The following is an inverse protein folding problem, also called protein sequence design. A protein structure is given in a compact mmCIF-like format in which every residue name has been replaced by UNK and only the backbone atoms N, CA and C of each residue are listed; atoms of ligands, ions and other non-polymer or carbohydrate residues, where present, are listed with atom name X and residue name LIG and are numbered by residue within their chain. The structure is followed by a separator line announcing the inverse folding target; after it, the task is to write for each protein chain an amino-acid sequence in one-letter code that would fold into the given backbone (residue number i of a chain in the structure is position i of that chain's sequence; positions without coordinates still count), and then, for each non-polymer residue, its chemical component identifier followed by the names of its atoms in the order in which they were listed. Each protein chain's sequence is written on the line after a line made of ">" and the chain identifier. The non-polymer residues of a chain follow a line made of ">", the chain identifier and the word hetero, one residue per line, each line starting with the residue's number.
data_IF_669851937737
#
_entry.id   IF_669851937737
#
_cell.length_a   1.000
_cell.length_b   1.000
_cell.length_c   1.000
_cell.angle_alpha   90.00
_cell.angle_beta   90.00
_cell.angle_gamma   90.00
#
_symmetry.space_group_name_H-M   'P 1'
#
loop_
_entity.id
_entity.type
_entity.pdbx_description
1 polymer ?
#
# COMPACT_ATOMS: atom_id res chain seq x y z
N UNK A 1 -26.83 8.23 2.42
CA UNK A 1 -27.70 7.42 3.62
C UNK A 1 -26.87 6.28 3.92
N UNK A 2 -25.92 5.37 2.99
CA UNK A 2 -25.43 4.44 3.23
C UNK A 2 -24.30 4.67 4.63
N UNK A 3 -23.28 5.45 4.27
CA UNK A 3 -22.55 5.85 5.65
C UNK A 3 -23.38 6.11 6.78
N UNK A 4 -24.36 6.38 7.09
CA UNK A 4 -24.96 6.44 8.36
C UNK A 4 -25.81 5.34 9.24
N UNK A 5 -25.83 4.36 8.11
CA UNK A 5 -26.40 3.00 8.31
C UNK A 5 -25.42 2.03 8.83
N UNK A 6 -23.60 2.20 8.45
CA UNK A 6 -22.58 1.91 8.76
C UNK A 6 -22.48 2.18 10.42
N UNK A 7 -22.70 3.82 11.22
CA UNK A 7 -22.57 3.60 12.74
C UNK A 7 -23.90 3.17 13.71
N UNK A 8 -24.39 2.56 13.49
CA UNK A 8 -25.71 2.10 14.01
C UNK A 8 -25.19 0.91 14.46
N UNK A 9 -25.15 0.22 15.53
CA UNK A 9 -24.83 -1.04 16.23
C UNK A 9 -25.94 -2.20 15.59
N UNK A 10 -25.78 -2.95 14.72
CA UNK A 10 -26.91 -3.75 14.45
C UNK A 10 -27.00 -3.70 13.46
N UNK A 11 -27.47 -2.71 12.67
CA UNK A 11 -27.76 -1.95 11.24
C UNK A 11 -26.73 -2.37 10.42
N UNK A 12 -25.47 -2.00 11.05
CA UNK A 12 -24.20 -2.20 10.28
C UNK A 12 -23.91 -3.26 9.57
N UNK A 13 -24.39 -4.56 10.65
CA UNK A 13 -24.34 -5.87 10.49
C UNK A 13 -24.82 -6.20 9.17
N UNK A 14 -25.93 -5.87 9.58
CA UNK A 14 -27.35 -6.52 7.75
C UNK A 14 -26.68 -5.46 6.78
N UNK A 15 -26.18 -4.80 7.03
CA UNK A 15 -25.66 -3.64 5.33
C UNK A 15 -24.26 -4.52 5.46
N UNK A 16 -23.46 -4.59 6.13
CA UNK A 16 -22.15 -5.46 5.65
C UNK A 16 -22.79 -6.58 4.62
N UNK A 17 -23.33 -7.44 5.37
CA UNK A 17 -23.97 -9.18 4.61
C UNK A 17 -24.47 -8.99 3.71
N UNK A 18 -25.24 -7.53 3.42
CA UNK A 18 -26.07 -7.85 1.87
C UNK A 18 -24.74 -7.17 0.99
N UNK A 19 -23.95 -6.30 1.46
CA UNK A 19 -22.53 -5.80 0.94
C UNK A 19 -22.18 -6.81 0.56
N UNK A 20 -21.54 -7.80 1.31
CA UNK A 20 -20.68 -9.22 1.13
C UNK A 20 -20.88 -10.18 0.21
N UNK A 21 -22.89 -10.64 0.16
CA UNK A 21 -23.28 -11.22 -0.81
C UNK A 21 -23.47 -11.08 -2.21
N UNK A 22 -23.16 -9.32 -2.02
CA UNK A 22 -23.51 -8.56 -3.45
C UNK A 22 -21.84 -8.50 -4.46
N UNK A 23 -20.85 -8.79 -3.59
CA UNK A 23 -19.58 -8.52 -3.89
C UNK A 23 -19.21 -10.19 -4.01
N UNK A 24 -19.89 -11.08 -3.21
CA UNK A 24 -19.54 -12.89 -3.60
C UNK A 24 -20.06 -12.89 -4.61
N UNK A 25 -21.33 -12.87 -5.14
CA UNK A 25 -22.14 -13.09 -6.11
C UNK A 25 -21.49 -13.13 -7.57
N UNK A 26 -20.90 -11.50 -7.50
CA UNK A 26 -20.17 -10.71 -8.45
C UNK A 26 -18.92 -11.99 -8.81
N UNK A 27 -18.70 -12.89 -8.05
CA UNK A 27 -17.59 -13.79 -8.82
C UNK A 27 -17.48 -14.96 -9.23
N UNK A 28 -19.19 -14.88 -8.83
CA UNK A 28 -20.08 -16.31 -9.02
C UNK A 28 -20.59 -17.78 -8.04
N UNK A 29 -21.61 -18.37 -8.33
CA UNK A 29 -22.09 -18.67 -7.58
C UNK A 29 -21.21 -20.06 -6.74
N UNK A 30 -20.22 -20.14 -5.70
CA UNK A 30 -19.43 -21.37 -5.42
C UNK A 30 -18.36 -20.62 -5.27
N UNK A 31 -17.87 -18.95 -4.85
CA UNK A 31 -16.64 -18.62 -4.45
C UNK A 31 -16.72 -18.86 -2.67
N UNK A 32 -16.10 -20.14 -2.52
CA UNK A 32 -16.07 -20.24 -1.02
C UNK A 32 -14.30 -20.24 -0.57
N UNK A 33 -13.44 -20.28 -1.62
CA UNK A 33 -12.06 -20.53 -1.07
C UNK A 33 -11.51 -19.14 -0.89
N UNK A 34 -11.66 -18.15 -0.91
CA UNK A 34 -11.48 -16.79 -0.71
C UNK A 34 -10.56 -15.90 -2.17
N UNK A 35 -10.37 -14.54 -1.66
CA UNK A 35 -9.60 -13.83 -3.02
C UNK A 35 -8.11 -13.59 -2.24
N UNK A 36 -6.83 -14.10 -3.32
CA UNK A 36 -6.13 -13.11 -3.02
C UNK A 36 -5.72 -12.15 -4.01
N UNK A 37 -5.48 -11.64 -3.14
CA UNK A 37 -5.34 -9.96 -3.56
C UNK A 37 -3.78 -9.39 -3.60
N UNK A 38 -3.49 -8.56 -4.57
CA UNK A 38 -1.90 -8.77 -4.78
C UNK A 38 -1.69 -7.90 -6.22
N UNK A 39 -0.47 -7.38 -6.43
CA UNK A 39 0.27 -6.46 -7.68
C UNK A 39 -0.16 -5.07 -6.98
N UNK A 40 -0.56 -4.43 -6.33
CA UNK A 40 -0.18 -3.46 -5.77
C UNK A 40 -0.86 -3.16 -4.42
N UNK A 41 -0.11 -2.15 -3.11
CA UNK A 41 -0.92 -2.53 -1.68
C UNK A 41 -2.35 -2.05 -1.75
N UNK A 42 -3.01 -2.75 -0.98
CA UNK A 42 -4.19 -2.87 -0.70
C UNK A 42 -4.56 -1.61 0.68
N UNK A 43 -5.69 -0.58 -0.12
CA UNK A 43 -5.89 0.87 0.34
C UNK A 43 -6.59 -0.06 2.19
N UNK A 44 -6.06 0.86 3.22
CA UNK A 44 -6.41 -0.32 4.52
C UNK A 44 -7.50 0.39 4.83
N UNK A 45 -8.60 1.20 3.97
CA UNK A 45 -10.00 1.34 4.37
C UNK A 45 -10.81 0.77 3.82
N UNK A 46 -10.46 0.20 2.84
CA UNK A 46 -10.60 -1.24 1.99
C UNK A 46 -10.69 -2.45 2.66
N UNK A 47 -9.69 -2.53 3.38
CA UNK A 47 -9.19 -3.74 4.26
C UNK A 47 -9.88 -3.63 5.02
N UNK A 48 -9.93 -2.52 6.05
CA UNK A 48 -10.70 -2.75 7.33
C UNK A 48 -12.15 -2.65 6.78
N UNK A 49 -12.75 -2.09 5.62
CA UNK A 49 -14.19 -3.11 5.24
C UNK A 49 -14.25 -4.34 5.36
N UNK A 50 -13.37 -4.62 4.19
CA UNK A 50 -13.34 -6.27 4.23
C UNK A 50 -13.39 -6.89 5.42
N UNK A 51 -12.59 -6.81 6.14
CA UNK A 51 -12.54 -7.54 7.38
C UNK A 51 -13.63 -7.16 8.57
N UNK A 52 -14.21 -5.85 7.90
CA UNK A 52 -15.34 -5.75 9.07
C UNK A 52 -16.75 -6.88 8.37
N UNK A 53 -16.76 -7.11 7.50
CA UNK A 53 -17.62 -7.93 6.23
C UNK A 53 -17.54 -9.15 6.67
N UNK A 54 -16.15 -9.47 7.16
CA UNK A 54 -15.53 -11.25 7.33
C UNK A 54 -15.74 -11.52 6.15
N UNK A 55 -14.95 -11.01 4.63
CA UNK A 55 -14.92 -11.23 3.21
C UNK A 55 -13.80 -12.23 3.70
N UNK A 56 -13.99 -13.11 2.36
CA UNK A 56 -12.91 -14.05 2.43
C UNK A 56 -11.77 -13.96 1.76
N UNK A 57 -10.46 -12.62 2.03
CA UNK A 57 -9.67 -12.35 1.55
C UNK A 57 -8.19 -12.59 2.15
N UNK A 58 -7.09 -12.75 1.35
CA UNK A 58 -5.75 -12.31 1.80
C UNK A 58 -4.80 -11.56 0.99
N UNK A 59 -4.14 -11.11 1.23
CA UNK A 59 -2.82 -10.43 0.48
C UNK A 59 -2.17 -11.19 0.24
N UNK A 60 -1.29 -11.21 -0.92
CA UNK A 60 0.15 -11.62 -1.06
C UNK A 60 0.93 -10.77 -1.71
N UNK A 61 1.80 -11.19 -1.73
CA UNK A 61 2.90 -10.14 -2.50
C UNK A 61 4.29 -10.92 -3.06
N UNK A 62 4.40 -10.29 -4.45
CA UNK A 62 5.33 -10.73 -5.68
C UNK A 62 5.87 -9.82 -6.43
N UNK A 63 7.17 -10.70 -6.93
CA UNK A 63 7.33 -9.81 -8.54
C UNK A 63 8.01 -11.34 -9.46
N UNK A 64 7.44 -10.31 -10.23
CA UNK A 64 8.05 -11.52 -11.96
C UNK A 64 9.29 -12.19 -11.58
N UNK A 65 10.12 -11.58 -11.03
CA UNK A 65 11.43 -11.96 -10.83
C UNK A 65 11.55 -13.09 -10.09
N UNK A 66 10.60 -13.55 -8.51
CA UNK A 66 10.05 -14.27 -8.16
C UNK A 66 9.24 -15.41 -8.37
N UNK A 67 8.72 -15.65 -9.65
CA UNK A 67 8.13 -16.72 -10.38
C UNK A 67 6.62 -17.21 -9.97
N UNK A 68 5.43 -15.76 -9.44
CA UNK A 68 5.67 -14.53 -8.74
C UNK A 68 5.80 -14.40 -7.42
N UNK A 69 5.09 -15.53 -6.91
CA UNK A 69 4.85 -15.50 -5.93
C UNK A 69 6.12 -15.54 -4.44
N UNK A 70 6.36 -14.07 -3.28
CA UNK A 70 7.09 -14.52 -2.25
C UNK A 70 6.22 -14.67 -1.18
N UNK A 71 5.20 -13.81 -0.84
CA UNK A 71 4.78 -14.37 0.65
C UNK A 71 2.88 -14.54 0.02
N UNK A 72 2.78 -15.05 1.01
CA UNK A 72 1.18 -15.35 0.93
C UNK A 72 0.80 -15.80 2.47
N UNK A 73 -0.62 -16.36 2.88
CA UNK A 73 -0.94 -17.41 3.87
C UNK A 73 -2.43 -17.51 3.69
N UNK A 74 -3.28 -18.77 4.50
CA UNK A 74 -4.20 -18.76 4.44
C UNK A 74 -4.78 -17.68 5.54
N UNK A 75 -6.39 -17.54 5.10
CA UNK A 75 -7.41 -16.77 5.51
C UNK A 75 -6.98 -16.52 7.15
N UNK A 76 -6.95 -18.11 7.94
CA UNK A 76 -6.90 -18.10 9.27
C UNK A 76 -5.63 -18.16 10.01
N UNK A 77 -4.36 -17.96 9.24
CA UNK A 77 -3.66 -17.25 10.05
C UNK A 77 -3.12 -15.61 9.41
N UNK A 78 -4.01 -15.21 8.60
CA UNK A 78 -3.54 -13.58 7.96
C UNK A 78 -3.59 -12.80 8.69
N UNK A 79 -2.54 -11.96 8.84
CA UNK A 79 -1.99 -10.82 9.80
C UNK A 79 -3.11 -9.49 9.00
N UNK A 80 -3.78 -9.00 9.48
CA UNK A 80 -4.01 -7.75 8.88
C UNK A 80 -3.49 -6.28 8.93
N UNK A 81 -3.11 -6.40 7.48
CA UNK A 81 -1.89 -4.90 7.11
C UNK A 81 -1.24 -5.86 6.70
N UNK A 82 -0.52 -6.99 6.60
CA UNK A 82 0.66 -7.52 6.32
C UNK A 82 0.37 -8.55 4.69
N UNK A 83 1.27 -9.08 4.36
CA UNK A 83 1.02 -9.69 2.88
C UNK A 83 1.42 -11.00 2.91
N UNK A 84 1.40 -11.28 4.29
CA UNK A 84 1.32 -13.28 4.61
C UNK A 84 2.50 -13.05 4.79
N UNK A 85 2.81 -14.67 5.27
CA UNK A 85 4.21 -15.30 5.51
C UNK A 85 4.88 -15.45 4.25
N UNK A 86 6.34 -15.96 4.07
CA UNK A 86 6.91 -16.20 2.99
C UNK A 86 6.19 -17.62 2.82
N UNK A 87 6.56 -17.72 0.88
CA UNK A 87 5.69 -19.08 0.45
C UNK A 87 7.07 -19.63 0.41
N UNK A 88 6.96 -21.45 0.56
CA UNK A 88 7.81 -22.61 0.20
C UNK A 88 7.67 -22.20 -1.32
N UNK A 89 9.19 -22.71 -1.79
CA UNK A 89 10.41 -22.94 -0.84
C UNK A 89 10.95 -22.06 -0.86
N UNK A 90 10.99 -20.81 -0.79
CA UNK A 90 11.67 -19.37 -0.70
C UNK A 90 11.87 -19.46 0.46
N UNK A 91 13.54 -18.58 0.50
CA UNK A 91 13.85 -17.80 1.98
C UNK A 91 13.83 -16.61 1.99
N UNK A 92 13.26 -15.77 2.86
CA UNK A 92 13.40 -14.62 2.76
C UNK A 92 14.00 -13.88 4.59
N UNK A 93 14.36 -12.96 4.00
CA UNK A 93 15.47 -11.83 4.94
C UNK A 93 14.91 -10.10 4.63
N UNK A 94 14.54 -9.54 5.86
CA UNK A 94 15.55 -8.32 5.64
C UNK A 94 16.60 -7.80 6.05
N UNK A 95 17.05 -7.04 4.96
CA UNK A 95 18.09 -6.60 5.14
C UNK A 95 18.63 -5.56 6.36
N UNK A 96 18.28 -5.87 7.63
CA UNK A 96 18.08 -4.64 8.77
C UNK A 96 18.79 -5.45 10.03
N UNK A 97 19.72 -4.68 11.01
CA UNK A 97 19.76 -5.14 12.45
C UNK A 97 18.80 -5.59 12.92
N UNK A 98 17.84 -5.29 13.22
CA UNK A 98 16.49 -6.09 13.76
C UNK A 98 15.07 -6.04 12.23
N UNK A 99 15.22 -7.13 12.12
CA UNK A 99 14.13 -7.37 11.13
C UNK A 99 12.56 -7.01 11.37
N UNK A 100 12.26 -7.00 12.96
CA UNK A 100 10.94 -6.92 13.44
C UNK A 100 10.83 -5.64 13.89
N UNK A 101 11.91 -4.33 14.36
CA UNK A 101 11.59 -3.24 14.60
C UNK A 101 12.09 -2.10 13.60
N UNK A 102 13.34 -2.51 12.55
CA UNK A 102 14.19 -1.76 11.74
C UNK A 102 13.59 -2.47 10.31
N UNK A 103 13.19 -1.62 9.69
CA UNK A 103 13.13 -1.41 8.24
C UNK A 103 14.32 -1.37 7.39
N UNK A 104 13.90 -2.76 6.68
CA UNK A 104 15.08 -2.99 5.92
C UNK A 104 14.56 -3.41 4.89
N UNK A 105 15.63 -3.77 3.45
CA UNK A 105 15.34 -4.40 2.26
C UNK A 105 14.94 -5.74 2.31
N UNK A 106 13.51 -5.80 1.87
CA UNK A 106 13.02 -7.57 1.71
C UNK A 106 14.15 -8.33 0.24
N UNK A 107 14.74 -8.98 0.55
CA UNK A 107 15.26 -9.89 0.52
C UNK A 107 14.98 -11.14 0.05
N UNK A 108 15.20 -12.22 -1.12
CA UNK A 108 14.44 -13.66 -1.36
C UNK A 108 15.44 -14.03 -1.90
N UNK A 109 15.72 -15.14 -1.64
CA UNK A 109 16.37 -16.59 -2.43
C UNK A 109 15.88 -17.70 -2.61
N UNK A 110 16.15 -18.70 -3.26
CA UNK A 110 15.54 -19.84 -3.70
C UNK A 110 14.83 -20.49 -5.63
N UNK A 111 14.43 -21.49 -5.39
CA UNK A 111 14.96 -22.15 -7.26
C UNK A 111 13.65 -21.18 -8.00
N UNK A 112 12.69 -20.60 -7.33
CA UNK A 112 11.67 -19.40 -8.04
C UNK A 112 12.33 -18.05 -8.54
N UNK A 113 13.61 -17.57 -7.93
CA UNK A 113 14.19 -16.95 -7.93
C UNK A 113 14.92 -16.80 -9.63
N UNK A 114 14.55 -15.58 -10.45
CA UNK A 114 15.19 -15.86 -11.78
C UNK A 114 16.58 -15.44 -11.95
N UNK A 115 17.01 -16.51 -12.49
CA UNK A 115 18.50 -16.55 -13.27
C UNK A 115 19.16 -15.35 -13.29
N UNK A 116 18.25 -14.23 -14.31
CA UNK A 116 18.73 -13.26 -14.27
C UNK A 116 18.23 -12.47 -15.69
N UNK A 117 18.39 -10.91 -16.04
CA UNK A 117 17.60 -10.38 -17.11
C UNK A 117 18.43 -10.91 -18.17
N UNK A 118 17.75 -11.14 -19.57
CA UNK A 118 17.77 -11.68 -20.87
C UNK A 118 19.11 -10.09 -21.15
N UNK A 119 20.20 -10.93 -21.63
CA UNK A 119 21.19 -10.11 -22.09
C UNK A 119 21.54 -8.76 -21.50
N UNK A 120 21.45 -8.72 -19.84
CA UNK A 120 21.67 -7.22 -19.30
C UNK A 120 22.49 -8.29 -18.18
N UNK A 121 23.56 -7.99 -17.98
CA UNK A 121 24.16 -8.83 -16.86
C UNK A 121 24.31 -7.65 -15.47
N UNK A 122 24.82 -6.51 -16.13
CA UNK A 122 24.75 -5.05 -15.28
C UNK A 122 23.72 -4.98 -14.19
N UNK A 123 22.40 -5.32 -14.95
CA UNK A 123 20.87 -4.89 -14.24
C UNK A 123 21.03 -6.68 -13.32
N UNK A 124 21.42 -7.80 -13.87
CA UNK A 124 21.60 -8.72 -13.27
C UNK A 124 22.53 -8.99 -11.83
N UNK A 125 23.60 -8.24 -12.11
CA UNK A 125 24.82 -8.07 -10.98
C UNK A 125 24.34 -7.35 -10.31
N UNK A 126 23.35 -5.67 -10.21
CA UNK A 126 22.74 -5.12 -9.62
C UNK A 126 22.00 -5.63 -8.30
N UNK A 127 20.94 -6.38 -9.10
CA UNK A 127 19.91 -7.34 -8.60
C UNK A 127 20.00 -7.97 -7.33
N UNK A 128 21.21 -8.53 -7.64
CA UNK A 128 21.91 -9.13 -6.38
C UNK A 128 22.81 -8.80 -5.52
N UNK A 129 22.94 -9.71 -4.25
CA UNK A 129 23.75 -9.49 -3.19
C UNK A 129 25.06 -10.07 -3.41
N UNK A 130 26.08 -10.16 -2.89
CA UNK A 130 27.20 -10.86 -3.37
C UNK A 130 27.23 -12.42 -2.50
N UNK A 131 26.23 -12.77 -1.65
CA UNK A 131 25.58 -13.86 -1.23
C UNK A 131 24.60 -14.39 -1.75
N UNK A 132 24.31 -13.79 -3.07
CA UNK A 132 22.88 -14.47 -3.58
C UNK A 132 21.85 -14.44 -3.63
N UNK A 133 21.71 -13.20 -2.99
CA UNK A 133 20.05 -12.92 -2.43
C UNK A 133 19.72 -12.06 -3.51
N UNK A 134 17.91 -11.78 -3.94
CA UNK A 134 18.18 -11.33 -4.73
C UNK A 134 17.20 -9.91 -4.37
N UNK A 135 17.30 -9.02 -4.43
CA UNK A 135 17.01 -7.53 -3.82
C UNK A 135 15.89 -7.18 -4.70
N UNK A 136 15.07 -7.30 -3.57
CA UNK A 136 13.43 -6.70 -4.48
C UNK A 136 13.17 -5.20 -4.75
N UNK A 137 13.95 -4.17 -3.70
CA UNK A 137 13.76 -2.81 -3.84
C UNK A 137 12.58 -2.54 -3.20
N UNK A 138 12.00 -3.15 -2.01
CA UNK A 138 10.72 -2.82 -1.49
C UNK A 138 11.31 -3.37 -0.19
N UNK A 139 11.17 -2.57 0.86
CA UNK A 139 11.15 -1.51 2.01
C UNK A 139 10.44 -2.85 3.27
N UNK A 140 10.42 -3.31 4.10
CA UNK A 140 9.62 -4.20 5.01
C UNK A 140 10.25 -4.56 6.43
N UNK A 141 9.15 -5.16 7.28
CA UNK A 141 9.29 -6.05 8.17
C UNK A 141 9.08 -7.14 8.32
N UNK A 142 9.03 -7.66 9.28
CA UNK A 142 8.65 -8.82 9.54
C UNK A 142 8.02 -9.23 11.10
N UNK A 143 7.26 -9.31 11.23
CA UNK A 143 6.81 -9.86 13.03
C UNK A 143 7.54 -11.21 13.50
N UNK A 144 7.09 -11.34 14.54
CA UNK A 144 7.14 -12.64 15.53
C UNK A 144 6.29 -14.11 14.73
N UNK A 145 5.53 -13.95 14.41
CA UNK A 145 5.04 -14.38 13.56
C UNK A 145 5.19 -15.10 12.12
N UNK A 146 6.09 -14.65 11.54
CA UNK A 146 6.35 -14.40 10.30
C UNK A 146 6.47 -13.54 8.83
N UNK A 147 4.81 -12.78 9.33
CA UNK A 147 4.38 -11.95 8.80
C UNK A 147 4.65 -10.73 8.00
N UNK A 148 4.57 -10.74 6.54
CA UNK A 148 5.96 -9.37 6.37
C UNK A 148 4.66 -8.42 5.63
N UNK A 149 5.47 -7.02 6.16
CA UNK A 149 4.69 -5.94 6.18
C UNK A 149 5.37 -4.78 5.17
N UNK A 150 4.89 -4.89 4.25
CA UNK A 150 5.78 -3.67 3.00
C UNK A 150 5.35 -2.66 3.61
N UNK A 151 6.62 -1.22 3.35
CA UNK A 151 6.67 -0.13 3.68
C UNK A 151 6.65 0.99 2.63
N UNK A 152 6.92 0.47 1.88
CA UNK A 152 7.71 1.45 0.44
C UNK A 152 8.43 0.85 -0.43
N UNK A 153 9.55 1.72 -1.15
CA UNK A 153 10.11 1.15 -2.51
C UNK A 153 11.60 1.89 -1.79
N UNK A 154 12.37 1.06 -2.09
CA UNK A 154 13.94 1.62 -2.25
C UNK A 154 14.09 2.40 -3.06
N UNK A 155 13.96 2.36 -3.74
CA UNK A 155 14.32 4.21 -5.09
C UNK A 155 13.33 5.37 -4.64
N UNK A 156 12.15 5.03 -3.99
CA UNK A 156 11.30 6.32 -3.81
C UNK A 156 11.49 6.58 -2.25
N UNK A 157 12.11 6.27 -1.70
CA UNK A 157 12.70 6.68 0.17
C UNK A 157 13.32 8.44 -0.25
N UNK A 158 12.81 9.36 0.29
CA UNK A 158 13.09 10.47 0.14
C UNK A 158 13.92 10.49 1.87
N UNK A 159 15.34 10.87 1.86
CA UNK A 159 16.25 11.84 2.50
C UNK A 159 16.20 12.83 2.92
N UNK A 160 15.71 13.17 4.29
CA UNK A 160 15.75 14.01 4.55
C UNK A 160 16.95 15.17 4.80
N UNK A 161 17.61 15.99 5.07
CA UNK A 161 18.26 16.90 5.33
C UNK A 161 19.23 16.69 6.86
N UNK A 162 18.61 16.03 7.81
CA UNK A 162 18.26 15.59 9.15
C UNK A 162 18.89 13.88 9.14
N UNK A 163 18.89 13.38 8.07
CA UNK A 163 19.21 12.20 7.68
C UNK A 163 17.97 10.84 8.07
N UNK A 164 16.91 11.72 7.84
CA UNK A 164 15.92 10.38 8.47
C UNK A 164 15.36 10.42 7.34
N UNK A 165 14.59 8.60 6.81
CA UNK A 165 14.67 8.42 6.02
C UNK A 165 12.75 8.54 6.15
N UNK A 166 12.33 8.80 4.66
CA UNK A 166 10.59 9.02 4.64
C UNK A 166 10.26 8.40 3.61
N UNK A 167 9.22 7.44 3.63
CA UNK A 167 8.64 6.40 2.41
C UNK A 167 7.46 7.11 2.32
N UNK A 168 7.56 7.75 0.74
CA UNK A 168 6.21 8.82 0.55
C UNK A 168 4.67 7.90 0.97
N UNK A 169 4.96 5.86 0.25
CA UNK A 169 4.22 5.55 0.01
C UNK A 169 2.97 5.66 1.20
N UNK A 170 3.51 5.54 2.66
CA UNK A 170 3.03 5.72 3.99
C UNK A 170 2.13 7.12 4.15
N UNK A 171 2.61 8.07 3.22
CA UNK A 171 1.71 9.63 3.51
C UNK A 171 0.92 9.18 2.56
N UNK A 172 1.06 8.92 1.20
CA UNK A 172 -0.04 8.78 0.29
C UNK A 172 -0.68 8.29 0.69
N UNK A 173 -0.58 6.75 1.18
CA UNK A 173 -1.70 6.07 1.80
C UNK A 173 -2.74 7.05 2.62
N UNK A 174 -2.22 7.66 3.26
CA UNK A 174 -2.99 9.01 4.11
C UNK A 174 -3.81 10.14 3.16
N UNK A 175 -3.24 10.27 2.16
CA UNK A 175 -3.77 11.24 1.65
C UNK A 175 -4.98 10.84 0.46
N UNK A 176 -4.53 9.46 0.00
CA UNK A 176 -5.63 8.98 -1.28
C UNK A 176 -6.59 9.02 -0.31
N UNK A 177 -6.83 8.76 1.29
CA UNK A 177 -7.93 8.48 1.74
C UNK A 177 -8.96 9.44 1.77
N UNK A 178 -8.46 11.06 1.45
CA UNK A 178 -9.10 12.37 1.83
C UNK A 178 -10.20 11.97 0.58
N UNK A 179 -11.17 12.97 1.03
CA UNK A 179 -12.32 13.11 0.42
C UNK A 179 -11.95 13.48 -1.25
N UNK A 180 -12.56 13.48 -2.55
CA UNK A 180 -11.99 14.07 -3.80
C UNK A 180 -10.78 14.05 -3.81
N UNK A 181 -10.21 12.95 -3.87
CA UNK A 181 -8.74 12.69 -4.05
C UNK A 181 -9.06 11.65 -4.91
N UNK A 182 -7.97 11.25 -6.28
CA UNK A 182 -8.07 10.37 -7.09
C UNK A 182 -7.25 9.50 -6.74
N UNK A 183 -5.75 10.11 -6.40
CA UNK A 183 -4.38 9.62 -6.66
C UNK A 183 -3.38 10.81 -6.10
N UNK A 184 -2.31 10.66 -5.24
CA UNK A 184 -1.60 11.43 -4.78
C UNK A 184 0.17 11.02 -4.85
N UNK A 185 0.63 11.83 -5.09
CA UNK A 185 2.17 11.91 -5.22
C UNK A 185 2.72 12.44 -4.10
N UNK A 186 3.75 11.83 -3.24
CA UNK A 186 4.90 12.70 -2.24
C UNK A 186 5.78 12.43 -2.60
N UNK A 187 6.30 14.22 -3.08
CA UNK A 187 8.15 14.31 -3.43
C UNK A 187 8.69 15.12 -2.74
N UNK A 188 10.18 15.21 -2.35
CA UNK A 188 11.09 15.82 -1.98
C UNK A 188 11.13 17.02 -2.49
N UNK A 189 11.20 18.28 -2.45
CA UNK A 189 11.83 19.44 -2.64
C UNK A 189 12.36 20.36 -1.35
N UNK A 190 12.85 21.24 -2.10
CA UNK A 190 14.10 21.97 -1.61
C UNK A 190 13.80 22.52 0.10
N UNK A 191 12.46 22.68 0.08
CA UNK A 191 11.51 23.21 1.49
C UNK A 191 10.75 22.10 2.44
N UNK A 192 10.87 20.39 1.75
CA UNK A 192 10.14 19.82 2.49
C UNK A 192 9.54 18.84 1.71
N UNK A 193 8.29 18.60 2.54
CA UNK A 193 7.51 17.44 1.09
C UNK A 193 6.18 18.08 0.43
N UNK A 194 6.09 17.97 -0.48
CA UNK A 194 5.42 18.35 -1.44
C UNK A 194 4.22 17.23 -1.91
N UNK A 195 3.19 17.38 -1.47
CA UNK A 195 1.76 16.96 -2.06
C UNK A 195 1.17 16.99 -3.20
N UNK A 196 1.21 16.28 -4.69
CA UNK A 196 1.02 16.23 -5.83
C UNK A 196 -0.47 15.77 -5.49
N UNK A 197 -1.80 16.04 -6.27
CA UNK A 197 -2.80 15.40 -6.06
C UNK A 197 -3.34 15.62 -7.46
N UNK A 198 -4.17 14.78 -7.41
CA UNK A 198 -5.13 14.39 -8.33
C UNK A 198 -6.32 14.34 -8.28
N UNK A 199 -7.33 15.91 -8.25
CA UNK A 199 -8.75 15.65 -7.32
C UNK A 199 -9.70 14.82 -8.48
N UNK A 200 -11.03 14.34 -7.64
CA UNK A 200 -12.19 13.66 -8.57
C UNK A 200 -12.97 15.08 -8.92
N UNK A 201 -12.82 15.47 -9.75
CA UNK A 201 -14.02 16.35 -10.34
C UNK A 201 -14.75 15.55 -10.40
N UNK A 202 -15.36 14.76 -10.90
CA UNK A 202 -16.68 14.09 -11.42
C UNK A 202 -17.56 14.33 -9.78
N UNK A 203 -16.62 13.45 -8.95
CA UNK A 203 -17.32 13.30 -7.55
C UNK A 203 -17.75 15.01 -6.90
N UNK A 204 -16.97 16.17 -7.12
CA UNK A 204 -17.33 17.35 -6.62
C UNK A 204 -18.26 17.85 -7.63
N UNK A 205 -18.25 17.35 -8.75
CA UNK A 205 -19.78 18.12 -10.10
C UNK A 205 -20.65 17.74 -9.12
N UNK A 206 -20.63 16.33 -8.76
CA UNK A 206 -21.92 15.71 -8.29
C UNK A 206 -22.64 16.31 -7.27
N UNK A 207 -21.52 16.55 -6.50
CA UNK A 207 -21.54 17.24 -5.11
C UNK A 207 -22.08 18.64 -5.28
N UNK A 208 -22.17 19.83 -6.28
CA UNK A 208 -21.89 20.72 -6.98
C UNK A 208 -21.27 21.80 -6.10
N UNK A 209 -20.02 21.36 -5.57
CA UNK A 209 -18.44 21.83 -5.38
C UNK A 209 -18.06 22.56 -6.33
N UNK A 210 -17.34 23.68 -6.25
CA UNK A 210 -16.97 25.11 -7.28
C UNK A 210 -15.31 24.07 -7.44
N UNK A 211 -14.37 24.29 -8.78
CA UNK A 211 -13.03 24.21 -8.71
C UNK A 211 -12.12 24.60 -7.44
N UNK A 212 -12.67 25.88 -7.46
CA UNK A 212 -11.71 26.70 -6.64
C UNK A 212 -11.73 25.99 -5.38
N UNK A 213 -13.45 25.79 -4.67
CA UNK A 213 -13.64 25.47 -2.78
C UNK A 213 -12.81 24.10 -3.33
N UNK A 214 -13.33 23.51 -4.26
CA UNK A 214 -12.38 21.65 -4.09
C UNK A 214 -11.06 21.76 -3.93
N UNK A 215 -10.15 22.69 -4.74
CA UNK A 215 -9.08 23.19 -4.50
C UNK A 215 -8.39 23.16 -2.84
N UNK A 216 -9.57 24.29 -2.50
CA UNK A 216 -9.44 24.50 -1.11
C UNK A 216 -9.61 23.50 -0.24
N UNK A 217 -10.66 22.97 0.17
CA UNK A 217 -10.82 21.83 0.93
C UNK A 217 -9.87 20.44 0.66
N UNK A 218 -9.30 20.15 -0.66
CA UNK A 218 -8.47 18.78 -0.32
C UNK A 218 -6.94 19.80 0.21
N UNK A 219 -6.57 20.73 0.08
CA UNK A 219 -5.32 21.43 0.85
C UNK A 219 -6.08 21.90 2.26
N UNK A 220 -6.69 22.11 2.57
CA UNK A 220 -7.27 22.04 4.20
C UNK A 220 -7.06 20.56 4.81
N UNK A 221 -7.61 19.37 4.09
CA UNK A 221 -7.73 18.26 4.22
C UNK A 221 -5.91 17.49 4.20
N UNK A 222 -5.00 18.05 3.59
CA UNK A 222 -4.04 17.72 3.09
C UNK A 222 -3.09 17.88 4.36
N UNK A 223 -3.08 19.07 4.36
CA UNK A 223 -2.75 19.66 5.95
C UNK A 223 -3.17 19.11 7.21
N UNK A 224 -4.40 19.07 7.42
CA UNK A 224 -4.73 18.32 8.43
C UNK A 224 -4.00 16.70 9.09
N UNK A 225 -3.36 16.08 7.76
CA UNK A 225 -2.87 14.86 7.96
C UNK A 225 -1.66 15.17 8.78
N UNK A 226 -1.04 16.43 8.59
CA UNK A 226 0.16 16.74 9.62
C UNK A 226 -0.10 16.60 11.04
N UNK A 227 -1.09 16.55 11.71
CA UNK A 227 -1.17 16.25 13.13
C UNK A 227 -0.93 14.75 13.33
N UNK A 228 -1.14 13.92 12.13
CA UNK A 228 -0.89 12.55 12.18
C UNK A 228 0.56 11.61 12.09
N UNK A 229 1.27 12.79 11.34
CA UNK A 229 2.57 12.43 11.13
C UNK A 229 3.75 13.34 11.75
N UNK A 230 5.05 12.34 12.00
CA UNK A 230 5.92 12.65 12.62
C UNK A 230 6.37 14.24 12.03
N UNK A 231 7.10 15.10 12.71
CA UNK A 231 7.82 16.31 12.84
C UNK A 231 8.45 16.24 11.25
N UNK A 232 9.66 15.44 11.14
CA UNK A 232 10.57 15.51 10.02
C UNK A 232 9.45 15.32 8.13
N UNK A 233 8.14 14.06 8.79
CA UNK A 233 7.52 13.98 7.52
C UNK A 233 6.02 15.00 6.93
N UNK A 234 6.23 16.34 7.88
CA UNK A 234 5.03 16.61 7.43
C UNK A 234 4.78 17.26 5.86
N UNK A 235 3.85 17.42 5.79
CA UNK A 235 3.66 17.80 4.40
C UNK A 235 3.93 19.81 4.47
N UNK A 236 4.63 19.99 3.72
CA UNK A 236 4.85 22.08 3.34
C UNK A 236 4.27 22.68 2.41
N UNK A 237 3.68 21.67 1.39
CA UNK A 237 3.20 22.02 0.43
C UNK A 237 2.01 21.15 -0.22
N UNK A 238 1.14 21.81 -0.76
CA UNK A 238 0.40 20.83 -1.30
C UNK A 238 -0.38 21.15 -3.12
N UNK A 239 0.55 20.88 -4.26
CA UNK A 239 -0.32 21.09 -5.81
C UNK A 239 -1.41 20.13 -6.04
N UNK A 240 -2.55 20.89 -6.63
CA UNK A 240 -2.88 20.30 -7.68
C UNK A 240 -3.30 20.49 -8.95
N UNK A 241 -3.17 18.91 -9.54
CA UNK A 241 -2.56 18.28 -10.99
C UNK A 241 -3.97 18.90 -11.64
N UNK A 242 -4.08 18.74 -12.43
CA UNK A 242 -5.01 19.23 -13.53
C UNK A 242 -5.06 17.81 -14.67
N UNK A 243 -4.04 16.82 -14.61
CA UNK A 243 -4.12 15.27 -15.38
C UNK A 243 -3.88 14.90 -14.82
N UNK A 244 -3.92 13.13 -14.58
CA UNK A 244 -3.28 12.24 -13.84
C UNK A 244 -1.49 11.73 -14.16
N UNK A 245 -0.81 11.36 -13.06
CA UNK A 245 0.37 10.74 -13.47
C UNK A 245 0.52 10.10 -14.38
N UNK A 246 1.16 10.30 -15.38
CA UNK A 246 2.12 9.50 -16.10
C UNK A 246 2.41 8.22 -15.41
N UNK A 247 2.10 6.84 -16.16
CA UNK A 247 2.47 5.31 -15.12
C UNK A 247 3.61 4.96 -16.00
#
# INVERSE_FOLDING_TARGET
>A
PANMLLKVPGLDRIALNKIKKGLLSAFGNGFSTGLILGGAALNREVEDLLKRMDFPYVVGYGMTECGPLISYCDKSEFAKYSCGKKADPLELRIDSADPIKVLGEIQVKGDAVMLGYYKNEEATAATFTADGWLKTGDMGVVDAKGNVFIKGRCKNMILTGNGQNIYPEEIEELVNQLPYVVESLIVGRKHGLVALIVPDYNAAGESNISDEELCKQIKEAVYGINSRLPLYSKITDCEIMKEPFEK
#
